data_IF_217671786352
#
_entry.id   IF_217671786352
#
_cell.length_a   1.000
_cell.length_b   1.000
_cell.length_c   1.000
_cell.angle_alpha   90.00
_cell.angle_beta   90.00
_cell.angle_gamma   90.00
#
_symmetry.space_group_name_H-M   'P 1'
#
loop_
_entity.id
_entity.type
_entity.pdbx_description
1 polymer ?
#
# COMPACT_ATOMS: atom_id res chain seq x y z
N UNK A 1 -22.51 -67.59 -49.59
CA UNK A 1 -21.55 -68.01 -50.79
C UNK A 1 -20.59 -67.23 -50.65
N UNK A 2 -19.29 -66.88 -50.83
CA UNK A 2 -18.63 -66.61 -50.45
C UNK A 2 -18.06 -66.05 -52.00
N UNK A 3 -17.11 -65.10 -52.33
CA UNK A 3 -15.83 -65.12 -51.80
C UNK A 3 -14.80 -63.55 -50.95
N UNK A 4 -14.04 -63.78 -50.34
CA UNK A 4 -12.82 -62.75 -49.96
C UNK A 4 -11.93 -62.46 -50.93
N UNK A 5 -11.63 -61.70 -51.48
CA UNK A 5 -10.29 -61.04 -52.24
C UNK A 5 -9.75 -60.28 -51.30
N UNK A 6 -8.09 -60.21 -50.63
CA UNK A 6 -7.53 -59.99 -50.09
C UNK A 6 -6.25 -58.96 -50.59
N UNK A 7 -5.80 -57.99 -50.14
CA UNK A 7 -4.49 -57.32 -50.98
C UNK A 7 -4.84 -56.23 -51.41
N UNK A 8 -4.51 -54.85 -50.89
CA UNK A 8 -3.00 -54.66 -50.14
C UNK A 8 -2.51 -53.43 -49.88
N UNK A 9 -1.58 -53.35 -48.48
CA UNK A 9 -1.26 -52.68 -47.93
C UNK A 9 0.28 -51.45 -48.88
N UNK A 10 -1.05 -50.08 -48.95
CA UNK A 10 0.43 -48.86 -48.84
C UNK A 10 -0.23 -48.11 -48.00
N UNK A 11 0.02 -48.09 -46.70
CA UNK A 11 0.33 -46.61 -46.27
C UNK A 11 1.47 -45.92 -46.66
N UNK A 12 0.47 -45.03 -47.11
CA UNK A 12 1.79 -43.81 -47.67
C UNK A 12 1.81 -42.26 -45.72
N UNK A 13 3.23 -43.07 -45.64
CA UNK A 13 3.58 -42.60 -44.52
C UNK A 13 4.11 -41.06 -45.25
N UNK A 14 3.44 -40.18 -45.41
CA UNK A 14 4.04 -38.97 -45.30
C UNK A 14 4.45 -38.20 -44.16
N UNK A 15 5.29 -38.46 -43.68
CA UNK A 15 6.39 -37.81 -42.75
C UNK A 15 6.59 -37.03 -43.04
N UNK A 16 6.53 -35.95 -41.84
CA UNK A 16 6.95 -34.17 -42.05
C UNK A 16 7.99 -33.84 -41.95
N UNK A 17 8.83 -33.37 -42.85
CA UNK A 17 10.38 -33.26 -42.61
C UNK A 17 10.71 -32.42 -41.51
N UNK A 18 11.52 -32.24 -40.44
CA UNK A 18 11.83 -31.50 -39.21
C UNK A 18 12.63 -30.42 -39.80
N UNK A 19 11.68 -29.49 -39.72
CA UNK A 19 12.94 -27.83 -40.13
C UNK A 19 14.10 -27.55 -39.50
N UNK A 20 15.04 -27.31 -40.11
CA UNK A 20 16.26 -27.38 -39.69
C UNK A 20 16.49 -25.98 -39.04
N UNK A 21 16.55 -25.93 -37.73
CA UNK A 21 16.98 -24.65 -36.93
C UNK A 21 17.91 -24.22 -37.19
N UNK A 22 17.80 -22.48 -37.18
CA UNK A 22 18.56 -21.54 -37.09
C UNK A 22 20.17 -21.41 -36.18
N UNK A 23 21.32 -21.31 -37.08
CA UNK A 23 22.40 -21.59 -36.10
C UNK A 23 22.81 -21.04 -35.17
N UNK A 24 22.68 -20.99 -34.01
CA UNK A 24 23.15 -20.06 -32.71
C UNK A 24 24.80 -19.34 -33.02
N UNK A 25 24.23 -17.90 -32.59
CA UNK A 25 25.72 -17.26 -33.35
C UNK A 25 25.57 -17.01 -31.18
N UNK A 26 27.20 -17.81 -30.85
CA UNK A 26 28.04 -17.57 -30.53
C UNK A 26 28.68 -16.60 -30.45
N UNK A 27 28.36 -15.31 -29.22
CA UNK A 27 28.59 -14.14 -29.27
C UNK A 27 30.25 -14.98 -28.84
N UNK A 28 31.79 -14.67 -29.24
CA UNK A 28 32.73 -14.31 -28.78
C UNK A 28 32.96 -13.59 -27.30
N UNK A 29 33.30 -13.78 -26.25
CA UNK A 29 33.93 -12.77 -25.50
C UNK A 29 35.40 -12.92 -25.83
N UNK A 30 35.91 -11.65 -26.46
CA UNK A 30 36.64 -11.34 -26.26
C UNK A 30 37.54 -10.32 -25.22
N UNK A 31 37.74 -10.79 -24.36
CA UNK A 31 38.91 -10.11 -23.34
C UNK A 31 39.91 -9.11 -23.80
N UNK A 32 40.11 -8.26 -23.75
CA UNK A 32 41.10 -7.47 -24.22
C UNK A 32 40.86 -6.14 -23.39
N UNK A 33 41.97 -5.08 -23.12
CA UNK A 33 42.51 -4.94 -22.21
C UNK A 33 42.86 -3.78 -21.54
N UNK A 34 43.73 -3.07 -20.63
CA UNK A 34 44.24 -1.96 -20.23
C UNK A 34 43.21 -0.87 -20.02
N UNK A 35 43.45 -0.60 -17.97
CA UNK A 35 42.20 0.61 -17.67
C UNK A 35 43.68 1.51 -17.51
N UNK A 36 43.21 2.89 -18.17
CA UNK A 36 43.98 3.98 -17.78
C UNK A 36 44.14 4.29 -16.28
N UNK A 37 45.74 4.55 -16.08
CA UNK A 37 46.14 4.61 -14.22
C UNK A 37 46.52 6.14 -14.30
N UNK A 38 45.63 7.08 -13.69
CA UNK A 38 45.03 8.25 -13.80
C UNK A 38 46.21 8.54 -12.23
N UNK A 39 47.42 8.78 -12.33
CA UNK A 39 48.28 8.93 -11.00
C UNK A 39 48.20 10.28 -10.68
N UNK A 40 47.44 10.25 -9.73
CA UNK A 40 47.31 11.64 -8.73
C UNK A 40 48.60 12.00 -8.03
N UNK A 41 49.07 12.98 -8.06
CA UNK A 41 50.41 13.55 -7.87
C UNK A 41 49.96 14.22 -6.26
N UNK A 42 50.31 13.80 -5.38
CA UNK A 42 50.24 14.49 -3.82
C UNK A 42 51.13 15.66 -3.85
N UNK A 43 50.59 16.82 -3.79
CA UNK A 43 51.11 18.32 -3.53
C UNK A 43 50.58 18.68 -2.14
N UNK A 44 51.94 18.94 -1.47
CA UNK A 44 51.33 19.62 0.13
C UNK A 44 50.94 21.00 -0.06
N UNK A 45 50.24 21.50 0.93
CA UNK A 45 50.10 22.68 1.98
C UNK A 45 49.68 23.83 0.72
N UNK A 46 48.67 24.61 0.71
CA UNK A 46 48.27 25.51 1.95
C UNK A 46 48.38 27.20 1.39
N UNK A 47 47.62 27.90 0.80
CA UNK A 47 47.85 29.29 1.85
C UNK A 47 46.26 29.89 1.92
N UNK A 48 45.31 30.58 2.62
CA UNK A 48 44.68 31.76 2.89
C UNK A 48 44.32 32.54 2.22
N UNK A 49 42.84 32.66 1.60
CA UNK A 49 42.75 34.32 0.94
C UNK A 49 40.62 34.31 1.21
N UNK A 50 40.91 35.30 1.87
CA UNK A 50 39.88 35.95 2.83
C UNK A 50 38.93 37.02 1.98
N UNK A 51 37.76 36.51 1.99
CA UNK A 51 36.30 37.75 1.77
C UNK A 51 36.02 38.29 0.34
N UNK A 52 35.07 37.72 -0.11
CA UNK A 52 33.86 38.27 -0.20
C UNK A 52 32.59 38.15 -0.73
N UNK A 53 31.72 38.63 -0.07
CA UNK A 53 29.91 38.34 -0.27
C UNK A 53 28.88 39.33 -1.03
N UNK A 54 28.63 39.18 -2.32
CA UNK A 54 28.31 39.70 -3.03
C UNK A 54 27.02 38.50 -3.92
N UNK A 55 26.09 38.27 -3.58
CA UNK A 55 25.04 38.35 -5.00
C UNK A 55 24.86 37.35 -5.82
N UNK A 56 23.89 36.53 -5.11
CA UNK A 56 22.93 35.14 -5.78
C UNK A 56 23.08 35.53 -7.81
N UNK A 57 21.93 34.55 -7.94
CA UNK A 57 20.93 33.29 -7.47
C UNK A 57 21.16 32.12 -7.81
N UNK A 58 20.51 31.12 -6.88
CA UNK A 58 19.61 29.86 -7.47
C UNK A 58 18.67 29.50 -7.20
N UNK A 59 17.76 29.68 -8.02
CA UNK A 59 16.42 28.27 -8.27
C UNK A 59 15.79 28.09 -6.93
N UNK A 60 14.52 28.47 -7.04
CA UNK A 60 13.14 28.12 -5.56
C UNK A 60 12.96 26.70 -5.80
N UNK A 61 13.71 25.80 -4.98
CA UNK A 61 12.76 24.86 -4.40
C UNK A 61 11.84 25.39 -3.38
N UNK A 62 10.21 25.36 -3.44
CA UNK A 62 9.25 25.72 -2.76
C UNK A 62 9.05 24.95 -2.10
N UNK A 63 9.36 25.23 -0.91
CA UNK A 63 8.95 24.53 0.65
C UNK A 63 7.87 25.60 1.25
N UNK A 64 6.41 25.37 0.78
CA UNK A 64 5.45 25.79 2.41
C UNK A 64 5.89 26.13 3.48
N UNK A 65 6.24 26.98 3.56
CA UNK A 65 6.21 27.13 5.21
C UNK A 65 5.22 27.88 5.64
N UNK A 66 4.73 26.99 6.37
CA UNK A 66 3.04 28.12 7.01
C UNK A 66 3.70 29.11 7.40
N UNK A 67 2.77 30.25 7.71
CA UNK A 67 2.98 31.71 8.33
C UNK A 67 3.36 31.74 9.82
N UNK A 68 4.71 31.79 10.11
CA UNK A 68 5.31 32.19 11.39
C UNK A 68 5.24 33.53 11.47
N UNK A 69 3.77 33.77 11.91
CA UNK A 69 3.24 34.91 12.14
C UNK A 69 3.62 34.96 14.09
N UNK A 70 4.74 35.95 14.79
CA UNK A 70 5.40 36.32 15.48
C UNK A 70 5.22 37.61 16.09
N UNK A 71 3.05 37.54 16.46
CA UNK A 71 3.04 38.84 17.15
C UNK A 71 3.51 39.01 18.77
N UNK A 72 4.27 39.87 19.41
CA UNK A 72 4.88 40.13 20.18
C UNK A 72 4.13 40.82 20.89
N UNK A 73 3.04 40.77 21.69
CA UNK A 73 2.51 41.71 22.43
C UNK A 73 2.06 41.33 24.19
N UNK A 74 2.93 41.81 24.75
CA UNK A 74 2.92 41.62 26.48
C UNK A 74 2.28 42.58 26.69
N UNK A 75 1.02 41.75 27.43
CA UNK A 75 0.41 42.86 28.60
C UNK A 75 -0.32 42.42 29.44
N UNK A 76 0.23 41.37 30.23
CA UNK A 76 -0.11 41.38 31.55
C UNK A 76 -2.22 41.51 31.70
N UNK A 77 -2.94 39.99 31.60
CA UNK A 77 -4.53 40.54 31.94
C UNK A 77 -4.34 39.10 32.79
N UNK A 78 -4.55 39.11 33.86
CA UNK A 78 -5.10 37.80 34.78
C UNK A 78 -6.31 37.81 34.25
N UNK A 79 -6.86 36.49 33.60
CA UNK A 79 -8.14 35.96 33.18
C UNK A 79 -8.40 34.99 32.49
N UNK A 80 -7.79 33.94 32.17
CA UNK A 80 -7.45 33.16 31.20
C UNK A 80 -7.30 31.63 31.96
N UNK A 81 -7.09 31.45 33.08
CA UNK A 81 -6.96 30.46 33.92
C UNK A 81 -7.52 28.92 34.23
N UNK A 82 -8.70 28.77 32.84
CA UNK A 82 -8.70 27.38 32.30
C UNK A 82 -9.37 27.20 31.15
N UNK A 83 -8.40 27.47 30.30
CA UNK A 83 -8.07 27.12 29.13
C UNK A 83 -8.32 25.11 29.11
N UNK A 84 -9.54 25.11 29.18
CA UNK A 84 -9.90 23.66 29.83
C UNK A 84 -9.50 22.13 29.62
N UNK A 85 -8.69 21.87 30.88
CA UNK A 85 -8.59 20.35 31.04
C UNK A 85 -8.99 19.24 30.08
N UNK A 86 -10.46 19.14 29.86
CA UNK A 86 -11.04 18.51 29.20
C UNK A 86 -11.36 18.92 27.84
N UNK A 87 -10.71 19.95 27.61
CA UNK A 87 -11.28 20.01 26.19
C UNK A 87 -9.65 19.58 25.61
N UNK A 88 -8.27 19.79 26.41
CA UNK A 88 -6.97 19.13 25.91
C UNK A 88 -7.25 17.68 25.84
N UNK A 89 -7.69 17.29 26.45
CA UNK A 89 -7.81 15.66 26.92
C UNK A 89 -9.00 15.26 25.72
N UNK A 90 -9.79 16.46 25.12
CA UNK A 90 -10.42 15.91 24.32
C UNK A 90 -10.01 15.80 22.74
N UNK A 91 -9.09 16.86 22.49
CA UNK A 91 -8.43 16.98 21.65
C UNK A 91 -7.39 15.64 21.60
N UNK A 92 -6.69 15.35 22.97
CA UNK A 92 -5.93 14.53 22.68
C UNK A 92 -6.38 12.94 22.32
N UNK A 93 -7.76 12.59 23.21
CA UNK A 93 -8.89 11.18 22.86
C UNK A 93 -9.31 11.39 21.71
N UNK A 94 -9.60 12.48 20.84
CA UNK A 94 -10.02 12.04 19.27
C UNK A 94 -8.73 12.04 18.09
N UNK A 95 -7.71 12.36 18.71
CA UNK A 95 -6.14 12.05 17.93
C UNK A 95 -6.08 10.71 17.98
N UNK A 96 -6.30 9.72 19.15
CA UNK A 96 -5.80 8.31 19.52
C UNK A 96 -7.22 7.78 18.73
N UNK A 97 -8.10 7.89 19.33
CA UNK A 97 -9.44 7.10 18.27
C UNK A 97 -9.30 6.85 17.04
N UNK A 98 -8.63 8.30 16.35
CA UNK A 98 -8.45 8.16 14.94
C UNK A 98 -7.35 7.13 14.79
N UNK A 99 -6.42 6.81 15.15
CA UNK A 99 -5.17 5.90 15.21
C UNK A 99 -5.98 4.46 15.45
N UNK A 100 -6.92 4.46 16.47
CA UNK A 100 -7.10 2.83 16.83
C UNK A 100 -8.38 3.01 16.01
N UNK A 101 -9.14 3.90 14.97
CA UNK A 101 -10.07 3.56 14.11
C UNK A 101 -9.57 2.97 13.31
N UNK A 102 -8.63 3.41 12.34
CA UNK A 102 -7.52 2.85 11.36
C UNK A 102 -6.99 1.67 11.64
N UNK A 103 -6.52 1.31 12.53
CA UNK A 103 -5.66 0.09 13.09
C UNK A 103 -6.73 -0.71 13.10
N UNK A 104 -8.35 -0.44 13.37
CA UNK A 104 -9.15 -1.45 13.52
C UNK A 104 -10.11 -1.79 11.58
N UNK A 105 -9.78 -0.47 10.88
CA UNK A 105 -10.38 -1.30 9.94
C UNK A 105 -9.19 -2.13 9.51
N UNK A 106 -7.90 -2.12 9.53
CA UNK A 106 -7.03 -2.61 8.73
C UNK A 106 -6.91 -3.97 9.41
N UNK A 107 -6.83 -4.08 10.37
CA UNK A 107 -6.79 -5.30 11.17
C UNK A 107 -8.07 -6.48 10.79
N UNK A 108 -8.96 -5.65 10.36
CA UNK A 108 -10.65 -6.33 9.53
C UNK A 108 -10.35 -6.98 8.50
N UNK A 109 -9.84 -5.94 7.88
CA UNK A 109 -9.14 -6.41 5.82
C UNK A 109 -8.59 -7.38 6.38
N UNK A 110 -7.82 -7.59 6.42
CA UNK A 110 -6.67 -8.40 6.99
C UNK A 110 -6.98 -9.64 7.51
N UNK A 111 -7.66 -9.49 8.90
CA UNK A 111 -8.84 -11.12 9.07
C UNK A 111 -9.53 -11.08 7.83
N UNK A 112 -10.22 -10.76 6.98
CA UNK A 112 -11.09 -10.88 6.31
C UNK A 112 -10.54 -11.72 5.07
N UNK A 113 -9.07 -10.69 4.59
CA UNK A 113 -8.43 -11.70 3.63
C UNK A 113 -7.97 -12.93 3.93
N UNK A 114 -7.60 -13.37 5.32
CA UNK A 114 -6.60 -14.55 5.93
C UNK A 114 -7.42 -15.56 5.90
N UNK A 115 -9.51 -15.36 6.18
CA UNK A 115 -10.05 -16.47 6.23
C UNK A 115 -10.56 -16.58 4.48
N UNK A 116 -10.22 -16.23 3.61
CA UNK A 116 -10.37 -15.54 2.15
C UNK A 116 -11.92 -15.57 2.43
N UNK A 117 -12.28 -14.85 2.60
CA UNK A 117 -13.49 -13.78 2.48
C UNK A 117 -13.54 -12.59 1.83
N UNK A 118 -14.39 -12.35 0.29
CA UNK A 118 -13.98 -11.67 -0.64
C UNK A 118 -15.24 -10.48 0.22
N UNK A 119 -14.96 -9.40 -0.44
CA UNK A 119 -15.51 -8.24 0.25
C UNK A 119 -15.25 -7.21 -1.22
N UNK A 120 -16.21 -6.69 -1.41
CA UNK A 120 -16.03 -5.66 -2.44
C UNK A 120 -15.11 -4.60 -2.39
N UNK A 121 -15.11 -4.57 -1.07
CA UNK A 121 -13.97 -3.23 -0.89
C UNK A 121 -12.79 -3.49 -1.34
N UNK A 122 -12.35 -4.69 -1.63
CA UNK A 122 -11.17 -4.95 -1.94
C UNK A 122 -10.58 -4.22 -3.04
N UNK A 123 -11.84 -4.41 -4.35
CA UNK A 123 -12.04 -3.16 -5.15
C UNK A 123 -11.96 -1.66 -5.63
N UNK A 124 -12.01 -1.18 -4.01
CA UNK A 124 -11.89 0.58 -3.92
C UNK A 124 -10.94 1.41 -3.98
N UNK A 125 -9.36 0.43 -4.11
CA UNK A 125 -8.26 0.90 -4.22
C UNK A 125 -8.12 1.58 -5.85
N UNK A 126 -8.84 1.01 -6.43
CA UNK A 126 -8.60 0.41 -7.55
C UNK A 126 -9.17 2.07 -8.78
N UNK A 127 -7.93 2.00 -9.57
CA UNK A 127 -8.85 3.50 -10.43
C UNK A 127 -8.01 3.20 -11.68
N UNK A 128 -9.43 3.66 -12.69
CA UNK A 128 -9.65 3.58 -13.97
C UNK A 128 -9.82 4.65 -14.84
N UNK A 129 -8.79 4.21 -15.47
CA UNK A 129 -8.60 5.84 -16.42
C UNK A 129 -8.65 5.84 -17.80
N UNK A 130 -10.16 6.74 -18.34
CA UNK A 130 -11.31 6.38 -18.74
C UNK A 130 -11.11 7.60 -20.15
N UNK A 131 -11.14 7.76 -21.28
CA UNK A 131 -10.82 8.63 -21.64
C UNK A 131 -12.02 9.79 -22.26
N UNK A 132 -13.57 9.59 -21.73
CA UNK A 132 -14.31 10.19 -21.72
C UNK A 132 -14.68 10.57 -20.06
N UNK A 133 -14.27 10.43 -19.48
CA UNK A 133 -13.67 11.37 -18.14
C UNK A 133 -12.41 11.96 -17.59
N UNK A 134 -12.44 13.35 -17.26
CA UNK A 134 -11.31 13.80 -17.00
C UNK A 134 -10.69 13.19 -15.45
N UNK A 135 -9.37 12.58 -15.82
CA UNK A 135 -9.18 11.81 -14.67
C UNK A 135 -9.27 10.57 -14.49
N UNK A 136 -8.62 10.09 -12.97
CA UNK A 136 -8.62 8.46 -12.41
C UNK A 136 -9.74 8.07 -11.65
N UNK A 137 -11.37 7.46 -12.42
CA UNK A 137 -12.04 7.65 -11.49
C UNK A 137 -12.07 6.33 -10.48
N UNK A 138 -13.11 6.08 -9.99
CA UNK A 138 -13.29 5.06 -9.18
C UNK A 138 -13.56 3.82 -9.89
N UNK A 139 -13.49 2.39 -9.44
CA UNK A 139 -14.24 1.12 -10.23
C UNK A 139 -15.62 1.13 -9.81
N UNK A 140 -16.00 1.93 -8.96
CA UNK A 140 -17.55 1.65 -8.40
C UNK A 140 -18.32 2.65 -8.89
N UNK A 141 -17.66 3.46 -9.46
CA UNK A 141 -18.65 4.72 -10.53
C UNK A 141 -18.71 4.01 -11.74
N UNK A 142 -18.12 3.38 -12.54
CA UNK A 142 -17.77 2.80 -14.01
C UNK A 142 -18.19 1.38 -13.80
N UNK A 143 -18.45 0.44 -13.08
CA UNK A 143 -19.00 -0.68 -12.63
C UNK A 143 -19.47 -0.98 -11.68
N UNK A 144 -20.62 -1.99 -11.48
CA UNK A 144 -21.25 -2.73 -10.28
C UNK A 144 -19.99 -3.95 -9.83
N UNK A 145 -19.95 -4.02 -8.52
CA UNK A 145 -19.22 -5.22 -8.05
C UNK A 145 -19.71 -6.36 -7.09
N UNK A 146 -20.36 -7.53 -7.60
CA UNK A 146 -21.40 -8.54 -6.67
C UNK A 146 -19.95 -9.55 -6.24
N UNK A 147 -20.63 -10.04 -4.97
CA UNK A 147 -19.85 -11.39 -4.32
C UNK A 147 -20.40 -12.93 -5.03
N UNK A 148 -20.04 -13.80 -5.78
CA UNK A 148 -20.41 -14.98 -5.31
C UNK A 148 -19.35 -15.84 -5.09
N UNK A 149 -19.80 -16.44 -3.78
CA UNK A 149 -19.17 -17.33 -3.30
C UNK A 149 -17.49 -16.42 -2.77
N UNK A 150 -16.30 -17.37 -3.39
CA UNK A 150 -14.91 -17.00 -3.56
C UNK A 150 -14.37 -15.83 -4.95
N UNK A 151 -15.94 -15.82 -5.46
CA UNK A 151 -15.36 -14.77 -6.88
C UNK A 151 -16.22 -13.82 -7.43
N UNK A 152 -15.24 -12.55 -7.20
CA UNK A 152 -15.99 -10.93 -7.73
C UNK A 152 -16.43 -11.04 -8.84
N UNK A 153 -17.73 -10.84 -9.17
CA UNK A 153 -18.25 -10.11 -10.77
C UNK A 153 -17.88 -8.84 -10.54
N UNK A 154 -17.52 -8.17 -11.48
CA UNK A 154 -17.78 -6.83 -12.54
C UNK A 154 -18.36 -6.90 -13.26
N UNK A 155 -19.65 -5.71 -13.12
CA UNK A 155 -20.18 -6.07 -14.18
C UNK A 155 -19.81 -4.28 -14.56
N UNK A 156 -19.43 -4.29 -15.75
CA UNK A 156 -19.15 -2.77 -16.09
C UNK A 156 -20.26 -2.15 -17.08
N UNK A 157 -20.72 -1.35 -16.88
CA UNK A 157 -21.62 -0.45 -17.55
C UNK A 157 -21.69 0.20 -19.06
N UNK A 158 -20.77 0.13 -19.64
CA UNK A 158 -20.27 0.33 -20.76
C UNK A 158 -19.44 -0.35 -20.95
N UNK A 159 -19.45 -1.60 -22.50
CA UNK A 159 -18.89 -2.03 -23.01
C UNK A 159 -16.91 -1.86 -23.40
N UNK A 160 -17.42 -0.78 -24.27
CA UNK A 160 -15.85 0.26 -24.36
C UNK A 160 -14.96 -0.03 -22.88
N UNK A 161 -16.00 0.04 -21.68
CA UNK A 161 -14.54 0.35 -20.84
C UNK A 161 -14.01 -0.98 -20.06
N UNK A 162 -14.47 -1.60 -20.83
CA UNK A 162 -13.88 -3.08 -20.41
C UNK A 162 -12.23 -3.55 -20.35
N UNK A 163 -11.61 -2.76 -21.33
CA UNK A 163 -10.49 -3.01 -21.16
C UNK A 163 -9.53 -1.90 -20.37
N UNK A 164 -10.05 -0.88 -20.18
CA UNK A 164 -9.50 0.06 -19.11
C UNK A 164 -9.55 -0.70 -17.83
N UNK A 165 -10.53 -0.98 -18.11
CA UNK A 165 -10.83 -1.47 -16.35
C UNK A 165 -10.23 -2.77 -15.86
N UNK A 166 -9.79 -4.23 -17.13
CA UNK A 166 -8.88 -4.88 -16.83
C UNK A 166 -7.84 -4.32 -16.50
N UNK A 167 -7.18 -3.73 -17.19
CA UNK A 167 -6.13 -3.06 -17.30
C UNK A 167 -5.76 -2.05 -15.81
N UNK A 168 -6.65 -1.55 -15.06
CA UNK A 168 -6.82 -1.13 -14.00
C UNK A 168 -6.98 -1.86 -12.85
N UNK A 169 -7.21 -2.63 -12.65
CA UNK A 169 -7.28 -3.93 -12.01
C UNK A 169 -5.85 -5.01 -12.33
N UNK A 170 -5.40 -5.48 -13.39
CA UNK A 170 -3.83 -5.87 -13.17
C UNK A 170 -2.94 -4.94 -12.99
N UNK A 171 -3.21 -3.48 -13.05
CA UNK A 171 -2.42 -2.34 -12.74
C UNK A 171 -2.36 -1.93 -11.19
N UNK A 172 -3.47 -2.37 -10.39
CA UNK A 172 -3.30 -2.09 -9.14
C UNK A 172 -2.93 -3.39 -8.22
N UNK A 173 -2.01 -3.97 -9.05
CA UNK A 173 -1.05 -5.13 -8.14
C UNK A 173 -1.91 -6.12 -7.09
N UNK A 174 -3.40 -6.15 -7.25
CA UNK A 174 -3.49 -7.01 -5.83
C UNK A 174 -3.06 -7.96 -5.90
N UNK A 175 -2.78 -8.67 -4.42
CA UNK A 175 -1.99 -10.41 -4.57
C UNK A 175 -3.25 -11.31 -4.72
N UNK A 176 -2.32 -12.11 -6.33
CA UNK A 176 -2.67 -13.10 -5.95
C UNK A 176 -4.15 -12.78 -7.17
N UNK A 177 -4.66 -11.62 -7.75
CA UNK A 177 -6.22 -11.73 -8.52
C UNK A 177 -5.53 -11.45 -10.12
N UNK A 178 -6.31 -12.18 -10.82
CA UNK A 178 -6.21 -11.74 -12.20
C UNK A 178 -7.77 -12.06 -12.63
N UNK A 179 -8.15 -10.89 -13.28
CA UNK A 179 -9.32 -10.72 -14.00
C UNK A 179 -9.31 -11.32 -15.59
N UNK A 180 -10.80 -12.08 -15.17
CA UNK A 180 -11.00 -13.28 -16.67
C UNK A 180 -12.49 -12.91 -17.00
N UNK A 181 -11.96 -12.25 -18.50
CA UNK A 181 -13.02 -11.59 -19.10
C UNK A 181 -14.22 -13.19 -19.37
N UNK A 182 -15.78 -13.10 -19.18
CA UNK A 182 -16.70 -14.15 -19.17
C UNK A 182 -17.95 -13.78 -20.15
N UNK A 183 -18.15 -12.46 -20.12
CA UNK A 183 -19.22 -12.16 -21.27
C UNK A 183 -18.19 -10.95 -21.68
N UNK A 184 -19.24 -9.93 -22.52
CA UNK A 184 -18.71 -8.68 -22.90
C UNK A 184 -19.07 -7.43 -22.35
N UNK A 185 -19.39 -7.15 -20.60
CA UNK A 185 -19.62 -6.65 -19.90
C UNK A 185 -19.34 -7.37 -18.71
N UNK A 186 -18.82 -8.63 -18.73
CA UNK A 186 -18.84 -8.98 -17.36
C UNK A 186 -17.03 -9.73 -16.61
N UNK A 187 -16.71 -9.05 -15.98
CA UNK A 187 -15.37 -9.31 -15.42
C UNK A 187 -15.70 -10.57 -14.23
N UNK A 188 -15.13 -11.61 -14.12
CA UNK A 188 -14.29 -12.87 -13.32
C UNK A 188 -13.09 -12.60 -12.41
N UNK A 189 -13.42 -12.25 -11.20
CA UNK A 189 -11.95 -12.23 -10.33
C UNK A 189 -12.60 -12.99 -9.47
N UNK A 190 -11.33 -14.69 -9.74
CA UNK A 190 -11.35 -15.69 -8.39
C UNK A 190 -10.13 -15.36 -7.33
N UNK A 191 -10.49 -15.50 -6.21
CA UNK A 191 -9.59 -15.30 -5.03
C UNK A 191 -9.52 -16.32 -4.75
N UNK A 192 -8.06 -17.27 -5.13
CA UNK A 192 -7.80 -18.17 -4.07
C UNK A 192 -7.82 -18.09 -2.73
N UNK A 193 -7.64 -19.00 -1.75
CA UNK A 193 -7.72 -18.92 -0.75
C UNK A 193 -6.39 -18.72 0.36
N UNK A 194 -5.90 -18.05 0.76
CA UNK A 194 -4.37 -18.00 1.34
C UNK A 194 -3.80 -19.50 2.00
N UNK A 195 -2.65 -19.67 1.58
CA UNK A 195 -2.19 -20.55 1.77
C UNK A 195 -1.88 -20.59 3.44
N UNK A 196 -1.39 -22.16 3.95
CA UNK A 196 -0.39 -21.70 5.24
C UNK A 196 0.52 -20.03 5.69
N UNK A 197 1.61 -20.19 4.87
CA UNK A 197 2.60 -19.50 4.57
C UNK A 197 2.56 -18.13 4.77
N UNK A 198 1.15 -17.86 3.72
CA UNK A 198 0.55 -16.64 3.22
C UNK A 198 -0.12 -15.96 4.70
N UNK A 199 -1.06 -16.64 5.24
CA UNK A 199 -1.64 -16.46 6.37
C UNK A 199 -0.56 -15.70 7.71
N UNK A 200 0.75 -16.78 7.73
CA UNK A 200 1.39 -16.13 8.45
C UNK A 200 2.15 -14.83 8.31
N UNK A 201 2.41 -14.36 6.68
CA UNK A 201 2.65 -13.23 6.22
C UNK A 201 1.49 -11.71 7.01
N UNK A 202 0.28 -12.58 6.49
CA UNK A 202 -0.90 -11.39 6.75
C UNK A 202 -0.42 -11.41 8.48
N UNK A 203 -0.65 -12.44 9.26
CA UNK A 203 -0.24 -12.18 10.62
C UNK A 203 0.98 -11.20 11.15
N UNK A 204 2.05 -11.22 10.36
CA UNK A 204 3.34 -10.50 10.66
C UNK A 204 2.94 -9.23 10.03
N UNK A 205 2.03 -8.50 9.32
CA UNK A 205 1.96 -7.08 8.85
C UNK A 205 0.90 -6.58 9.81
N UNK A 206 0.00 -7.76 10.42
CA UNK A 206 -1.41 -7.27 11.14
C UNK A 206 -0.66 -6.80 12.67
N UNK A 207 0.28 -7.46 13.12
CA UNK A 207 1.18 -6.83 14.77
C UNK A 207 2.24 -5.64 13.81
N UNK A 208 2.73 -5.39 13.08
CA UNK A 208 3.16 -4.48 13.01
C UNK A 208 2.29 -3.07 12.65
N UNK A 209 1.07 -3.20 11.63
CA UNK A 209 -0.24 -2.65 11.86
C UNK A 209 -0.04 -1.70 13.43
N UNK A 210 -0.37 -2.65 13.91
CA UNK A 210 -0.67 -2.75 15.78
C UNK A 210 0.37 -2.26 16.29
N UNK A 211 1.64 -2.35 15.97
CA UNK A 211 2.82 -1.23 16.58
C UNK A 211 2.75 -0.13 15.88
N UNK A 212 2.69 0.23 14.81
CA UNK A 212 2.49 1.51 14.50
C UNK A 212 1.55 2.06 14.80
N UNK A 213 -0.02 1.61 15.73
CA UNK A 213 -0.85 2.23 15.90
C UNK A 213 -0.44 2.86 17.42
N UNK A 214 0.43 1.78 18.10
CA UNK A 214 0.53 2.24 19.35
C UNK A 214 1.56 3.51 19.60
N UNK A 215 2.54 3.71 18.71
CA UNK A 215 3.54 4.34 18.27
C UNK A 215 2.71 5.90 18.16
N UNK A 216 1.39 5.67 17.43
CA UNK A 216 0.69 6.81 17.47
C UNK A 216 0.29 7.25 18.66
N UNK A 217 -0.64 6.45 18.50
CA UNK A 217 -1.18 6.57 20.43
C UNK A 217 0.08 7.43 21.51
N UNK A 218 1.58 6.99 21.47
CA UNK A 218 2.33 7.49 22.42
C UNK A 218 2.97 8.47 21.77
N UNK A 219 2.77 9.30 20.83
CA UNK A 219 3.15 10.34 20.12
C UNK A 219 1.96 11.24 20.31
N UNK A 220 0.33 10.67 20.50
CA UNK A 220 -0.52 11.64 20.82
C UNK A 220 -0.46 12.18 22.26
N UNK A 221 -0.40 10.93 23.02
CA UNK A 221 0.00 11.51 24.55
C UNK A 221 0.84 12.04 24.61
N UNK A 222 1.90 12.04 24.09
CA UNK A 222 2.80 13.21 24.49
C UNK A 222 2.92 14.48 23.87
N UNK A 223 2.01 14.66 23.21
CA UNK A 223 1.83 15.50 22.59
C UNK A 223 0.21 16.38 23.89
N UNK A 224 -0.51 15.66 23.89
CA UNK A 224 -0.96 15.82 25.11
C UNK A 224 -0.87 16.62 26.42
N UNK A 225 0.50 15.82 26.46
CA UNK A 225 1.22 15.90 27.87
C UNK A 225 1.93 17.17 27.77
N UNK A 226 2.38 17.43 26.59
CA UNK A 226 2.86 19.14 26.30
C UNK A 226 1.95 20.03 26.02
N UNK A 227 0.94 19.81 25.41
CA UNK A 227 -0.46 21.10 25.49
C UNK A 227 -0.79 21.30 27.14
N UNK A 228 -0.91 20.16 28.24
CA UNK A 228 -1.26 20.27 29.54
C UNK A 228 -0.26 21.06 30.49
N UNK A 229 1.02 21.34 29.81
CA UNK A 229 1.69 22.78 30.11
C UNK A 229 1.61 22.55 32.00
N UNK A 230 1.98 21.86 32.78
CA UNK A 230 2.75 21.86 34.12
C UNK A 230 1.63 21.40 34.83
N UNK A 231 0.06 21.74 34.44
CA UNK A 231 -0.92 21.44 35.55
C UNK A 231 -0.86 20.04 35.23
N UNK A 232 -0.20 19.47 35.91
CA UNK A 232 0.24 17.83 36.26
C UNK A 232 -0.89 16.95 36.94
N UNK A 233 -1.63 17.61 37.51
CA UNK A 233 -2.20 16.21 38.61
C UNK A 233 -4.21 15.57 37.94
N UNK A 234 -4.49 16.18 37.71
CA UNK A 234 -5.88 15.40 36.77
C UNK A 234 -5.81 15.42 35.64
N UNK A 235 -5.14 16.22 34.50
CA UNK A 235 -5.14 16.01 33.13
C UNK A 235 -4.44 14.61 32.64
N UNK A 236 -3.04 14.59 33.03
CA UNK A 236 -2.27 13.49 33.09
C UNK A 236 -2.79 12.22 32.99
N UNK A 237 -3.20 12.25 34.62
CA UNK A 237 -4.20 10.55 34.73
C UNK A 237 -5.64 10.37 34.10
N UNK A 238 -6.09 11.10 33.21
CA UNK A 238 -7.05 10.95 32.02
C UNK A 238 -6.48 10.35 31.21
N UNK A 239 -5.64 11.37 30.42
CA UNK A 239 -4.80 10.74 29.36
C UNK A 239 -4.53 9.84 28.96
N UNK A 240 -3.98 9.27 30.83
CA UNK A 240 -2.88 7.91 30.43
C UNK A 240 -3.77 6.79 30.85
N UNK A 241 -5.03 7.01 31.88
CA UNK A 241 -6.37 5.97 31.76
C UNK A 241 -6.83 5.80 30.19
N UNK A 242 -7.43 6.65 29.19
CA UNK A 242 -7.71 6.99 27.99
C UNK A 242 -6.92 5.67 27.19
N UNK A 243 -5.05 5.77 27.04
CA UNK A 243 -3.66 5.59 26.44
C UNK A 243 -3.79 4.06 26.91
N UNK A 244 -4.34 3.47 28.23
CA UNK A 244 -4.27 2.30 28.78
C UNK A 244 -5.95 1.26 28.55
N UNK A 245 -6.88 2.07 28.22
CA UNK A 245 -7.88 1.46 27.63
C UNK A 245 -7.46 0.95 25.79
N UNK A 246 -7.07 2.57 24.97
CA UNK A 246 -6.71 2.06 23.76
C UNK A 246 -6.24 0.88 23.34
N UNK A 247 -5.22 0.93 24.39
CA UNK A 247 -4.05 -0.41 24.02
C UNK A 247 -4.47 -1.60 24.53
N UNK A 248 -5.47 -1.81 25.24
CA UNK A 248 -6.07 -3.13 26.03
C UNK A 248 -6.96 -3.24 25.08
N UNK A 249 -7.37 -2.55 24.41
CA UNK A 249 -8.59 -2.47 22.97
C UNK A 249 -8.15 -3.37 22.12
N UNK A 250 -7.11 -2.25 21.54
CA UNK A 250 -5.65 -3.17 20.26
C UNK A 250 -5.45 -4.05 20.43
N UNK A 251 -4.75 -4.48 21.70
CA UNK A 251 -4.15 -6.07 22.06
C UNK A 251 -5.27 -6.76 21.73
N UNK A 252 -6.47 -6.87 22.08
CA UNK A 252 -7.49 -7.83 22.39
C UNK A 252 -7.78 -7.91 21.08
N UNK A 253 -8.11 -7.12 20.44
CA UNK A 253 -8.50 -6.93 18.78
C UNK A 253 -6.80 -7.89 18.02
N UNK A 254 -5.72 -7.82 18.39
CA UNK A 254 -4.98 -8.66 18.19
C UNK A 254 -5.02 -10.57 17.92
N UNK A 255 -5.36 -10.59 19.45
CA UNK A 255 -5.41 -11.60 19.85
C UNK A 255 -6.88 -12.55 19.04
N UNK A 256 -7.56 -11.76 19.32
CA UNK A 256 -9.23 -11.78 18.41
C UNK A 256 -8.36 -12.77 16.97
N UNK A 257 -7.94 -11.82 16.52
CA UNK A 257 -7.39 -11.97 14.64
C UNK A 257 -7.00 -13.20 15.28
N UNK A 258 -5.82 -13.14 15.52
CA UNK A 258 -4.93 -14.34 15.68
C UNK A 258 -5.56 -16.28 16.62
N UNK A 259 -6.56 -16.20 16.93
CA UNK A 259 -7.19 -17.05 17.63
C UNK A 259 -8.69 -17.16 16.19
N UNK A 260 -8.58 -16.39 15.45
CA UNK A 260 -9.53 -16.74 13.91
C UNK A 260 -8.55 -17.43 12.85
N UNK A 261 -7.47 -16.98 13.01
CA UNK A 261 -6.53 -17.51 12.46
C UNK A 261 -6.00 -18.74 12.32
N UNK A 262 -6.63 -19.42 13.53
CA UNK A 262 -5.99 -20.40 14.38
C UNK A 262 -6.76 -21.85 13.91
N UNK A 263 -8.29 -20.74 13.91
CA UNK A 263 -9.25 -21.80 13.59
C UNK A 263 -9.73 -21.93 12.21
N UNK A 264 -8.92 -21.63 10.81
CA UNK A 264 -9.53 -21.60 9.80
C UNK A 264 -7.83 -22.50 9.32
#
# INVERSE_FOLDING_TARGET
MRPTIARSLFRSLTRPIPNPSPPIRRLAITSSTSPPQIVRSFTSSSVLSKKNKGSQPKSAKAKIRAHDDDEAGGADAEGEGEVVIEEVVGKAKTKMEKAVHWARAVIFEGVERGRGRVSPALLDSVRVDVQDMPGSSHLNTVASVTVKGNTLFVEVYDTSYIKPVESAIHGANLPGISPQRMSESTLKIPIVRPTVEQRAEILKSLSETVEAAKQQIRTARTDGFRALGGRKANGTDEVQKVVDEMVKDLDGQLAAAKKEFEKV
#
